data_IF_460125018534
#
_entry.id   IF_460125018534
#
_cell.length_a   1.000
_cell.length_b   1.000
_cell.length_c   1.000
_cell.angle_alpha   90.00
_cell.angle_beta   90.00
_cell.angle_gamma   90.00
#
_symmetry.space_group_name_H-M   'P 1'
#
loop_
_entity.id
_entity.type
_entity.pdbx_description
1 polymer ?
#
# COMPACT_ATOMS: atom_id res chain seq x y z
N UNK A 1 -80.69 33.88 57.39
CA UNK A 1 -79.23 34.45 56.36
C UNK A 1 -78.00 33.42 56.42
N UNK A 2 -77.54 32.88 55.30
CA UNK A 2 -77.03 31.90 55.64
C UNK A 2 -75.41 31.56 55.78
N UNK A 3 -75.02 30.76 56.36
CA UNK A 3 -73.87 29.42 56.01
C UNK A 3 -72.76 29.89 55.38
N UNK A 4 -71.46 29.37 55.77
CA UNK A 4 -70.69 28.81 55.81
C UNK A 4 -69.08 28.97 55.95
N UNK A 5 -68.63 28.44 56.92
CA UNK A 5 -67.17 27.65 56.99
C UNK A 5 -66.76 27.12 56.33
N UNK A 6 -65.62 26.97 55.40
CA UNK A 6 -65.11 27.06 54.72
C UNK A 6 -63.76 25.96 55.14
N UNK A 7 -64.32 24.52 55.23
CA UNK A 7 -63.21 23.53 55.77
C UNK A 7 -62.47 22.54 54.17
N UNK A 8 -61.77 23.16 54.26
CA UNK A 8 -60.73 22.58 53.07
C UNK A 8 -60.49 20.80 53.54
N UNK A 9 -60.70 19.77 52.64
CA UNK A 9 -60.22 18.62 53.18
C UNK A 9 -58.86 18.05 52.85
N UNK A 10 -58.41 18.01 53.92
CA UNK A 10 -56.94 17.71 53.99
C UNK A 10 -55.92 16.55 53.06
N UNK A 11 -57.71 15.52 52.52
CA UNK A 11 -57.00 14.33 51.85
C UNK A 11 -56.56 15.23 49.70
N UNK A 12 -57.07 16.18 50.05
CA UNK A 12 -56.57 17.06 48.57
C UNK A 12 -55.14 17.34 48.34
N UNK A 13 -54.85 18.41 50.02
CA UNK A 13 -53.17 18.71 49.71
C UNK A 13 -52.52 17.59 49.91
N UNK A 14 -52.43 16.81 50.41
CA UNK A 14 -51.86 15.36 50.94
C UNK A 14 -51.63 14.59 49.53
N UNK A 15 -52.54 14.36 48.35
CA UNK A 15 -52.27 13.74 46.95
C UNK A 15 -51.44 14.99 45.86
N UNK A 16 -51.64 15.85 46.03
CA UNK A 16 -51.09 16.86 45.31
C UNK A 16 -49.00 17.03 46.00
N UNK A 17 -49.15 17.00 47.30
CA UNK A 17 -47.72 16.59 48.02
C UNK A 17 -47.14 15.70 47.25
N UNK A 18 -48.07 14.20 47.35
CA UNK A 18 -47.18 13.04 46.63
C UNK A 18 -47.15 12.91 45.36
N UNK A 19 -48.24 13.16 44.40
CA UNK A 19 -47.64 13.52 42.99
C UNK A 19 -46.32 14.50 42.66
N UNK A 20 -46.27 15.57 43.68
CA UNK A 20 -45.12 16.43 43.14
C UNK A 20 -43.84 15.71 43.79
N UNK A 21 -43.92 14.60 45.07
CA UNK A 21 -42.95 13.90 45.35
C UNK A 21 -41.97 13.16 44.18
N UNK A 22 -43.43 12.51 43.54
CA UNK A 22 -42.96 11.42 42.17
C UNK A 22 -41.99 11.93 41.16
N UNK A 23 -42.42 13.30 40.98
CA UNK A 23 -41.70 13.48 39.62
C UNK A 23 -39.83 14.88 40.35
N UNK A 24 -40.08 14.15 41.09
CA UNK A 24 -38.38 14.68 41.41
C UNK A 24 -37.16 13.44 41.36
N UNK A 25 -37.82 12.21 41.53
CA UNK A 25 -36.81 11.36 41.45
C UNK A 25 -36.32 10.66 39.77
N UNK A 26 -36.70 11.39 39.21
CA UNK A 26 -36.22 10.66 37.62
C UNK A 26 -35.22 11.49 36.94
N UNK A 27 -34.88 12.91 37.65
CA UNK A 27 -34.12 14.65 36.94
C UNK A 27 -32.85 13.86 38.25
N UNK A 28 -31.89 12.76 37.22
CA UNK A 28 -30.25 12.60 37.17
C UNK A 28 -29.63 11.16 36.69
N UNK A 29 -30.02 11.32 35.16
CA UNK A 29 -29.04 10.88 34.23
C UNK A 29 -28.03 11.76 34.14
N UNK A 30 -26.60 11.73 34.71
CA UNK A 30 -25.47 12.80 34.06
C UNK A 30 -25.33 12.07 32.46
N UNK A 31 -25.72 12.65 32.15
CA UNK A 31 -25.26 12.34 30.70
C UNK A 31 -23.89 13.49 30.27
N UNK A 32 -22.98 12.52 29.95
CA UNK A 32 -21.77 13.24 29.69
C UNK A 32 -21.41 13.42 28.26
N UNK A 33 -20.85 14.46 27.73
CA UNK A 33 -20.69 15.04 26.58
C UNK A 33 -19.67 13.80 25.73
N UNK A 34 -20.58 13.60 24.47
CA UNK A 34 -19.42 12.71 23.65
C UNK A 34 -17.97 13.20 23.08
N UNK A 35 -16.89 12.84 23.21
CA UNK A 35 -15.74 12.82 23.12
C UNK A 35 -15.57 13.19 21.67
N UNK A 36 -14.83 14.50 21.52
CA UNK A 36 -14.44 15.15 19.99
C UNK A 36 -13.24 14.37 19.49
N UNK A 37 -12.23 13.41 20.44
CA UNK A 37 -11.15 12.54 19.68
C UNK A 37 -11.68 12.06 18.48
N UNK A 38 -10.94 12.44 17.17
CA UNK A 38 -10.50 11.87 16.14
C UNK A 38 -9.50 11.58 15.15
N UNK A 39 -8.34 11.35 16.41
CA UNK A 39 -6.97 11.39 16.24
C UNK A 39 -6.89 9.71 15.60
N UNK A 40 -5.93 9.48 14.57
CA UNK A 40 -5.18 8.40 14.49
C UNK A 40 -3.56 8.13 15.17
N UNK A 41 -3.78 7.46 16.29
CA UNK A 41 -2.81 6.89 17.14
C UNK A 41 -1.38 6.14 16.80
N UNK A 42 -1.85 4.76 15.45
CA UNK A 42 -1.07 4.26 14.93
C UNK A 42 -1.73 3.63 13.43
N UNK A 43 -0.63 3.79 12.79
CA UNK A 43 -0.47 2.97 11.43
C UNK A 43 0.47 2.08 11.01
N UNK A 44 0.54 0.89 10.78
CA UNK A 44 1.64 0.35 10.21
C UNK A 44 0.81 -0.62 9.27
N UNK A 45 1.92 -1.52 8.16
CA UNK A 45 1.41 -2.39 7.15
C UNK A 45 2.25 -3.54 7.44
N UNK A 46 2.36 -4.81 6.82
CA UNK A 46 3.49 -5.49 6.93
C UNK A 46 4.34 -5.47 5.79
N UNK A 47 5.83 -5.75 6.04
CA UNK A 47 7.02 -6.23 4.56
C UNK A 47 6.42 -7.17 4.22
N UNK A 48 7.24 -7.93 3.24
CA UNK A 48 7.15 -9.15 2.56
C UNK A 48 7.81 -10.18 3.49
N UNK A 49 8.28 -10.03 4.50
CA UNK A 49 8.82 -11.12 5.53
C UNK A 49 7.47 -10.69 6.40
N UNK A 50 6.99 -10.02 6.83
CA UNK A 50 5.69 -10.28 7.93
C UNK A 50 6.53 -8.73 9.00
N UNK A 51 7.39 -8.48 8.51
CA UNK A 51 7.55 -7.37 9.78
C UNK A 51 6.69 -5.93 9.75
N UNK A 52 6.19 -5.47 11.00
CA UNK A 52 5.87 -4.16 10.85
C UNK A 52 6.43 -2.97 10.63
N UNK A 53 5.69 -2.14 9.60
CA UNK A 53 6.45 -0.83 8.91
C UNK A 53 5.31 -0.06 9.23
N UNK A 54 5.86 1.01 10.27
CA UNK A 54 5.35 1.85 11.10
C UNK A 54 5.22 3.56 10.32
N UNK A 55 3.88 3.91 10.03
CA UNK A 55 3.63 5.05 9.06
C UNK A 55 4.24 6.32 10.31
N UNK A 56 4.59 6.86 9.51
CA UNK A 56 4.67 8.49 10.25
C UNK A 56 3.54 9.20 9.79
N UNK A 57 2.84 9.81 11.02
CA UNK A 57 1.95 10.76 10.97
C UNK A 57 1.86 11.91 11.26
N UNK A 58 2.15 12.82 10.21
CA UNK A 58 1.94 13.85 9.67
C UNK A 58 1.00 15.02 9.58
N UNK A 59 0.38 16.07 10.63
CA UNK A 59 -0.90 16.19 9.75
C UNK A 59 -1.82 15.12 9.55
N UNK A 60 -2.23 15.42 8.35
CA UNK A 60 -3.40 14.36 7.79
C UNK A 60 -2.63 13.43 7.04
N UNK A 61 -1.68 13.20 6.63
CA UNK A 61 -1.10 12.40 6.44
C UNK A 61 -0.39 10.94 6.86
N UNK A 62 -0.53 10.21 6.71
CA UNK A 62 -0.08 8.87 6.88
C UNK A 62 1.22 8.49 5.91
N UNK A 63 2.51 8.17 6.01
CA UNK A 63 3.65 8.34 5.30
C UNK A 63 4.37 6.75 5.43
N UNK A 64 4.22 5.89 4.97
CA UNK A 64 4.75 4.63 4.73
C UNK A 64 6.29 4.73 3.80
N UNK A 65 7.00 3.80 3.97
CA UNK A 65 8.27 3.85 3.49
C UNK A 65 8.43 2.52 3.03
N UNK A 66 8.28 2.01 1.52
CA UNK A 66 8.43 0.43 1.77
C UNK A 66 10.18 0.34 1.10
N UNK A 67 10.57 -0.76 1.79
CA UNK A 67 12.08 -1.06 2.18
C UNK A 67 12.35 -1.22 0.49
N UNK A 68 13.57 -0.63 -0.20
CA UNK A 68 14.53 -0.89 -0.87
C UNK A 68 14.81 -2.22 -1.43
N UNK A 69 14.71 -2.44 -2.46
CA UNK A 69 14.99 -4.10 -3.63
C UNK A 69 14.20 -4.48 -3.17
N UNK A 70 12.98 -4.74 -2.39
CA UNK A 70 11.77 -5.52 -2.80
C UNK A 70 10.68 -5.05 -3.35
N UNK A 71 10.27 -5.85 -3.66
CA UNK A 71 9.04 -6.12 -4.69
C UNK A 71 7.79 -5.20 -4.44
N UNK A 72 6.95 -4.29 -4.88
CA UNK A 72 6.18 -3.21 -4.53
C UNK A 72 5.14 -4.55 -4.35
N UNK A 73 4.05 -4.61 -3.26
CA UNK A 73 2.89 -5.51 -3.46
C UNK A 73 1.70 -4.50 -4.05
N UNK A 74 0.94 -5.42 -4.93
CA UNK A 74 -0.04 -4.52 -5.17
C UNK A 74 -1.27 -4.27 -4.11
N UNK A 75 -1.52 -5.06 -3.41
CA UNK A 75 -2.05 -4.81 -1.88
C UNK A 75 -1.34 -5.00 -0.66
N UNK A 76 -2.02 -3.81 0.19
CA UNK A 76 -1.58 -4.26 1.85
C UNK A 76 -2.66 -4.04 2.80
N UNK A 77 -2.48 -4.67 3.54
CA UNK A 77 -3.93 -4.90 4.94
C UNK A 77 -3.12 -3.97 6.15
N UNK A 78 -3.23 -2.73 6.32
CA UNK A 78 -2.89 -1.95 7.65
C UNK A 78 -4.02 -2.10 9.06
N UNK A 79 -2.65 -1.83 9.81
CA UNK A 79 -3.12 -2.21 11.17
C UNK A 79 -3.26 -0.67 11.50
N UNK A 80 -4.14 -0.27 12.23
CA UNK A 80 -4.47 1.06 12.14
C UNK A 80 -5.56 0.99 14.25
N UNK A 81 -5.11 2.10 14.80
CA UNK A 81 -5.03 2.21 16.40
C UNK A 81 -5.71 3.88 16.25
N UNK A 82 -7.10 4.60 16.80
CA UNK A 82 -7.43 5.19 17.06
C UNK A 82 -7.89 5.92 17.92
N UNK A 83 -8.04 7.13 18.42
CA UNK A 83 -8.05 7.81 20.01
C UNK A 83 -9.64 7.05 19.92
N UNK A 84 -9.59 6.37 21.39
CA UNK A 84 -10.48 5.91 22.32
C UNK A 84 -12.12 6.35 22.07
N UNK A 85 -12.82 5.65 21.78
CA UNK A 85 -14.67 5.61 21.39
C UNK A 85 -14.53 6.52 19.98
N UNK A 86 -13.47 6.34 19.16
CA UNK A 86 -13.82 6.68 17.89
C UNK A 86 -13.79 5.51 16.76
N UNK A 87 -13.78 5.74 15.77
CA UNK A 87 -13.75 4.52 14.69
C UNK A 87 -12.82 5.06 13.19
N UNK A 88 -12.55 4.18 12.53
CA UNK A 88 -11.99 4.66 11.18
C UNK A 88 -12.28 3.74 9.90
N UNK A 89 -12.85 4.41 8.86
CA UNK A 89 -13.23 3.82 7.66
C UNK A 89 -12.23 3.86 6.38
N UNK A 90 -11.47 3.30 6.11
CA UNK A 90 -11.62 1.94 5.95
C UNK A 90 -11.00 1.33 6.90
N UNK A 91 -11.79 0.10 7.78
CA UNK A 91 -11.25 -0.32 8.97
C UNK A 91 -10.55 -0.86 8.92
N UNK A 92 -9.41 -0.82 10.26
CA UNK A 92 -8.58 -1.78 10.58
C UNK A 92 -8.08 -3.35 9.91
N UNK A 93 -7.29 -3.72 9.23
CA UNK A 93 -7.65 -5.10 8.35
C UNK A 93 -8.07 -5.31 7.42
N UNK A 94 -8.93 -3.98 6.45
CA UNK A 94 -9.28 -4.09 5.46
C UNK A 94 -7.79 -3.67 4.48
N UNK A 95 -7.81 -4.43 3.41
CA UNK A 95 -6.71 -4.44 2.38
C UNK A 95 -7.00 -3.63 1.47
N UNK A 96 -6.04 -2.76 1.23
CA UNK A 96 -6.43 -1.83 -0.13
C UNK A 96 -4.99 -2.02 -1.18
N UNK A 97 -5.59 -2.02 -2.36
CA UNK A 97 -5.07 -1.33 -3.55
C UNK A 97 -4.01 -0.37 -3.73
N UNK A 98 -2.46 -0.56 -3.77
CA UNK A 98 -1.72 0.25 -3.72
C UNK A 98 -1.73 0.82 -5.53
N UNK A 99 -2.34 -0.15 -6.39
CA UNK A 99 -2.38 0.79 -7.59
C UNK A 99 -3.52 1.27 -8.19
N UNK A 100 -3.95 1.69 -7.10
CA UNK A 100 -5.43 3.14 -7.28
C UNK A 100 -4.76 4.15 -7.89
N UNK A 101 -5.38 4.81 -8.89
CA UNK A 101 -5.32 6.30 -9.11
C UNK A 101 -6.00 7.23 -8.25
N UNK A 102 -6.69 7.05 -7.60
CA UNK A 102 -7.51 7.81 -6.58
C UNK A 102 -6.27 7.79 -5.60
N UNK A 103 -6.43 8.91 -5.00
CA UNK A 103 -5.70 9.04 -3.10
C UNK A 103 -6.86 7.88 -2.30
N UNK A 104 -6.05 7.44 -1.73
CA UNK A 104 -6.32 6.28 -0.24
C UNK A 104 -6.19 7.01 0.76
N UNK A 105 -7.75 6.95 1.19
CA UNK A 105 -7.92 8.08 2.48
C UNK A 105 -8.57 7.31 3.65
N UNK A 106 -8.64 7.65 4.63
CA UNK A 106 -8.93 7.12 6.01
C UNK A 106 -9.62 8.15 6.90
N UNK A 107 -10.84 8.23 6.90
CA UNK A 107 -11.78 9.48 7.94
C UNK A 107 -11.98 8.59 9.09
N UNK A 108 -11.66 9.31 9.96
CA UNK A 108 -11.52 8.81 11.29
C UNK A 108 -12.80 9.68 11.61
N UNK A 109 -14.34 8.84 13.12
CA UNK A 109 -15.10 9.74 13.18
C UNK A 109 -14.92 9.85 14.39
N UNK A 110 -15.04 10.65 15.13
CA UNK A 110 -14.73 10.95 16.54
C UNK A 110 -16.09 10.42 17.42
N UNK A 111 -16.95 10.17 18.47
CA UNK A 111 -17.90 9.46 19.33
C UNK A 111 -19.31 10.99 19.51
N UNK A 112 -18.77 11.98 19.13
CA UNK A 112 -19.52 13.46 18.96
C UNK A 112 -19.92 13.91 17.14
N UNK A 113 -19.39 12.30 16.26
CA UNK A 113 -19.38 12.99 15.10
C UNK A 113 -18.61 13.60 14.13
N UNK A 114 -17.39 14.36 14.81
CA UNK A 114 -16.72 15.07 13.98
C UNK A 114 -15.52 14.35 13.20
N UNK A 115 -14.86 14.42 12.12
CA UNK A 115 -14.94 13.73 11.60
C UNK A 115 -13.36 14.17 10.93
N UNK A 116 -12.44 13.49 11.28
CA UNK A 116 -10.72 14.09 10.80
C UNK A 116 -10.47 13.01 9.43
N UNK A 117 -9.87 13.60 8.04
CA UNK A 117 -9.73 13.10 6.84
C UNK A 117 -7.84 12.72 6.83
N UNK A 118 -7.27 11.71 6.67
CA UNK A 118 -6.49 11.45 6.45
C UNK A 118 -5.73 10.52 5.17
N UNK A 119 -4.90 11.05 4.11
CA UNK A 119 -4.55 11.04 3.03
C UNK A 119 -3.29 9.88 3.33
N UNK A 120 -3.29 8.34 3.09
CA UNK A 120 -2.11 7.47 2.88
C UNK A 120 -1.04 7.54 1.69
N UNK A 121 0.13 8.31 2.09
CA UNK A 121 1.14 8.00 1.08
C UNK A 121 2.26 6.80 1.18
N UNK A 122 2.54 6.39 -0.12
CA UNK A 122 2.81 5.24 -0.22
C UNK A 122 4.23 5.41 -0.55
N UNK A 123 5.57 5.34 -0.10
CA UNK A 123 7.10 5.80 -0.72
C UNK A 123 7.07 4.15 -0.93
N UNK A 124 6.96 3.68 -2.42
CA UNK A 124 8.32 2.89 -2.43
C UNK A 124 9.78 3.42 -3.43
N UNK A 125 10.78 3.01 -2.26
CA UNK A 125 12.10 3.26 -1.93
C UNK A 125 12.95 2.74 -3.02
N UNK A 126 12.44 2.17 -4.00
CA UNK A 126 13.67 1.25 -5.13
C UNK A 126 14.58 2.29 -5.17
N UNK A 127 15.86 2.20 -5.28
CA UNK A 127 17.12 3.45 -5.68
C UNK A 127 17.21 2.59 -7.29
N UNK A 128 18.09 3.83 -8.23
CA UNK A 128 17.67 3.62 -9.90
C UNK A 128 18.42 2.14 -9.96
N UNK A 129 17.79 1.93 -11.25
CA UNK A 129 18.30 0.45 -11.45
C UNK A 129 19.57 1.31 -12.47
N UNK A 130 20.51 0.22 -12.60
CA UNK A 130 21.55 0.28 -13.71
C UNK A 130 21.39 -1.15 -14.30
N UNK A 131 21.87 -1.24 -15.24
CA UNK A 131 21.90 -2.14 -16.32
C UNK A 131 23.44 -2.00 -17.34
N UNK A 132 23.93 -2.76 -17.33
CA UNK A 132 25.30 -2.50 -18.48
C UNK A 132 25.35 -4.12 -18.97
N UNK A 133 25.43 -4.09 -19.84
CA UNK A 133 26.07 -5.55 -21.31
C UNK A 133 27.86 -5.26 -20.80
N UNK A 134 27.96 -6.80 -21.03
CA UNK A 134 29.57 -6.40 -20.68
C UNK A 134 30.04 -7.39 -21.48
N UNK A 135 29.03 -8.34 -22.32
CA UNK A 135 29.38 -8.91 -23.60
C UNK A 135 29.18 -8.36 -24.83
N UNK A 136 30.45 -7.92 -25.44
CA UNK A 136 30.20 -7.25 -26.52
C UNK A 136 29.42 -7.43 -27.82
N UNK A 137 29.55 -8.85 -28.03
CA UNK A 137 29.38 -9.72 -29.10
C UNK A 137 27.93 -10.92 -28.42
N UNK A 138 27.29 -10.85 -29.00
CA UNK A 138 26.44 -12.12 -29.01
C UNK A 138 26.41 -13.13 -30.15
N UNK A 139 27.10 -14.59 -30.01
CA UNK A 139 26.83 -15.34 -31.33
C UNK A 139 26.10 -16.59 -31.13
N UNK A 140 25.59 -16.72 -32.75
CA UNK A 140 23.99 -17.50 -32.43
C UNK A 140 24.78 -18.71 -33.70
N UNK A 141 24.11 -20.03 -33.51
CA UNK A 141 24.53 -21.04 -34.11
C UNK A 141 24.59 -22.49 -33.76
N UNK A 142 25.06 -23.02 -34.43
CA UNK A 142 25.54 -24.48 -33.95
C UNK A 142 26.80 -24.67 -32.72
N UNK A 143 26.07 -23.82 -31.63
CA UNK A 143 27.44 -23.82 -30.21
C UNK A 143 26.70 -24.70 -29.38
N UNK A 144 27.31 -24.95 -28.48
CA UNK A 144 26.85 -25.91 -27.42
C UNK A 144 26.36 -25.44 -26.21
N UNK A 145 24.62 -25.17 -26.87
CA UNK A 145 23.73 -24.40 -25.54
C UNK A 145 23.68 -24.73 -23.93
N UNK A 146 24.33 -26.13 -23.72
CA UNK A 146 24.40 -26.23 -21.97
C UNK A 146 24.52 -25.78 -21.06
N UNK A 147 25.13 -23.88 -21.04
CA UNK A 147 25.68 -23.67 -20.60
C UNK A 147 26.14 -21.89 -21.17
N UNK A 148 25.25 -21.84 -22.21
CA UNK A 148 24.74 -20.76 -23.14
C UNK A 148 23.77 -19.54 -22.35
N UNK A 149 24.48 -18.67 -21.53
CA UNK A 149 23.19 -17.72 -20.97
C UNK A 149 23.92 -16.32 -21.52
N UNK A 150 23.21 -15.26 -21.81
CA UNK A 150 23.51 -14.21 -21.86
C UNK A 150 23.90 -13.32 -20.63
N UNK A 151 24.51 -12.38 -20.13
CA UNK A 151 24.56 -12.08 -18.84
C UNK A 151 24.49 -10.14 -18.82
N UNK A 152 23.63 -9.95 -18.59
CA UNK A 152 23.29 -8.37 -18.40
C UNK A 152 24.28 -8.20 -16.46
N UNK A 153 25.32 -7.59 -16.04
CA UNK A 153 25.74 -6.52 -14.99
C UNK A 153 25.04 -5.91 -14.99
N UNK A 154 24.61 -5.25 -13.57
CA UNK A 154 23.80 -4.24 -12.94
C UNK A 154 24.02 -3.83 -11.26
N UNK A 155 23.08 -3.11 -11.26
CA UNK A 155 22.88 -2.97 -9.72
C UNK A 155 21.07 -2.66 -9.90
N UNK A 156 21.31 -2.57 -8.03
CA UNK A 156 19.59 -2.77 -7.40
C UNK A 156 18.60 -3.14 -8.89
N UNK A 157 18.74 -4.00 -9.23
CA UNK A 157 17.81 -5.08 -10.11
C UNK A 157 16.97 -6.08 -8.69
N UNK A 158 15.51 -6.08 -9.16
CA UNK A 158 15.02 -7.00 -7.94
C UNK A 158 14.97 -8.24 -8.75
N UNK A 159 14.91 -9.03 -7.30
CA UNK A 159 15.41 -10.60 -7.42
C UNK A 159 13.66 -11.05 -8.00
N UNK A 160 12.38 -10.61 -8.02
CA UNK A 160 11.03 -11.42 -8.23
C UNK A 160 11.62 -10.85 -9.80
N UNK A 161 11.09 -12.29 -10.59
CA UNK A 161 10.85 -12.66 -11.71
C UNK A 161 9.26 -11.71 -11.90
N UNK A 162 7.92 -12.05 -11.66
CA UNK A 162 7.08 -11.05 -11.81
C UNK A 162 7.34 -9.56 -11.95
N UNK A 163 8.52 -9.17 -11.18
CA UNK A 163 8.76 -7.24 -11.30
C UNK A 163 9.81 -7.50 -12.59
N UNK A 164 10.46 -8.21 -12.75
CA UNK A 164 12.07 -8.16 -13.57
C UNK A 164 11.95 -8.59 -14.65
N UNK A 165 11.79 -8.48 -16.05
CA UNK A 165 11.67 -8.92 -16.98
C UNK A 165 12.78 -7.95 -17.87
N UNK A 166 13.47 -9.18 -18.97
CA UNK A 166 14.39 -8.55 -19.61
C UNK A 166 13.41 -8.35 -21.17
N UNK A 167 13.76 -8.18 -22.22
CA UNK A 167 13.33 -8.07 -23.65
C UNK A 167 15.42 -7.46 -24.84
N UNK A 168 14.74 -8.69 -25.38
CA UNK A 168 15.80 -8.21 -26.69
C UNK A 168 14.86 -7.18 -27.44
N UNK A 169 15.72 -5.83 -27.85
CA UNK A 169 15.04 -5.10 -28.88
C UNK A 169 15.73 -4.80 -29.98
N UNK A 170 15.03 -5.36 -30.96
CA UNK A 170 15.97 -5.24 -32.66
C UNK A 170 15.92 -3.23 -32.89
N UNK A 171 16.40 -3.23 -34.28
CA UNK A 171 16.89 -1.99 -34.53
C UNK A 171 15.37 -1.32 -35.51
N UNK A 172 14.52 -1.88 -35.28
CA UNK A 172 13.20 -1.85 -35.55
C UNK A 172 12.36 -1.08 -34.39
N UNK A 173 13.04 -1.46 -33.21
CA UNK A 173 11.97 -1.64 -32.05
C UNK A 173 10.94 -2.76 -31.50
N UNK A 174 10.95 -3.84 -32.13
CA UNK A 174 10.37 -4.68 -32.02
C UNK A 174 11.26 -6.02 -30.84
N UNK A 175 10.53 -5.88 -29.90
CA UNK A 175 10.54 -6.23 -28.37
C UNK A 175 10.65 -8.01 -28.58
N UNK A 176 11.04 -9.00 -28.29
CA UNK A 176 11.37 -10.35 -27.86
C UNK A 176 11.51 -10.56 -26.46
N UNK A 177 10.80 -11.21 -25.78
CA UNK A 177 11.12 -11.57 -24.38
C UNK A 177 11.99 -12.36 -23.82
N UNK A 178 12.83 -12.57 -23.25
CA UNK A 178 14.42 -13.22 -22.74
C UNK A 178 13.21 -14.24 -21.65
N UNK A 179 13.83 -15.29 -21.66
CA UNK A 179 13.70 -16.31 -20.51
C UNK A 179 14.55 -16.07 -19.70
N UNK A 180 14.31 -16.01 -18.47
CA UNK A 180 15.60 -15.66 -17.53
C UNK A 180 15.74 -17.09 -17.06
N UNK A 181 17.34 -16.97 -16.66
CA UNK A 181 17.80 -17.86 -16.03
C UNK A 181 18.27 -17.73 -14.61
N UNK A 182 18.63 -16.67 -14.26
CA UNK A 182 18.82 -16.19 -13.02
C UNK A 182 18.88 -14.94 -12.87
N UNK A 183 18.57 -14.50 -11.65
CA UNK A 183 18.72 -12.88 -11.07
C UNK A 183 18.93 -12.76 -9.77
N UNK A 184 20.11 -11.53 -9.76
CA UNK A 184 20.71 -11.34 -8.82
C UNK A 184 20.36 -9.78 -8.85
N UNK A 185 20.68 -9.16 -7.60
CA UNK A 185 20.64 -7.58 -7.06
C UNK A 185 21.75 -6.70 -8.12
N UNK A 186 22.70 -7.68 -8.87
CA UNK A 186 24.00 -7.43 -9.32
C UNK A 186 23.86 -7.99 -10.61
N UNK A 187 23.26 -8.63 -11.19
CA UNK A 187 23.33 -9.27 -12.40
C UNK A 187 22.35 -9.97 -12.43
N UNK A 188 21.60 -10.60 -14.23
CA UNK A 188 20.36 -10.74 -15.03
C UNK A 188 21.75 -11.94 -15.67
N UNK A 189 20.95 -13.10 -16.00
CA UNK A 189 21.16 -14.39 -16.72
C UNK A 189 20.08 -14.24 -17.62
N UNK A 190 19.98 -14.44 -19.02
CA UNK A 190 18.89 -15.21 -19.74
C UNK A 190 19.14 -16.56 -20.45
N UNK A 191 18.75 -17.37 -20.20
CA UNK A 191 18.72 -18.87 -21.02
C UNK A 191 18.50 -18.22 -22.69
N UNK A 192 19.71 -18.99 -23.58
CA UNK A 192 19.75 -19.11 -24.81
C UNK A 192 19.55 -20.56 -25.40
N UNK A 193 18.75 -20.31 -26.38
CA UNK A 193 17.84 -21.68 -27.22
C UNK A 193 18.89 -21.33 -28.88
N UNK A 194 19.33 -22.30 -29.78
CA UNK A 194 19.13 -21.96 -31.01
C UNK A 194 17.61 -21.98 -31.64
N UNK A 195 16.27 -22.40 -30.91
CA UNK A 195 15.29 -21.90 -31.02
C UNK A 195 15.03 -20.26 -31.20
N UNK A 196 15.49 -20.05 -30.26
CA UNK A 196 15.14 -18.53 -29.57
C UNK A 196 16.93 -17.93 -30.14
N UNK A 197 17.19 -17.71 -30.87
CA UNK A 197 18.25 -16.56 -31.47
C UNK A 197 18.18 -16.25 -32.41
N UNK A 198 18.00 -14.67 -31.69
CA UNK A 198 18.03 -13.65 -33.21
C UNK A 198 18.71 -13.82 -34.51
N UNK A 199 18.10 -13.36 -35.70
CA UNK A 199 19.03 -12.76 -36.88
C UNK A 199 20.27 -11.92 -36.20
N UNK A 200 21.51 -12.10 -37.18
CA UNK A 200 22.42 -10.90 -36.81
C UNK A 200 22.15 -10.05 -36.79
N UNK A 201 22.54 -8.79 -36.72
CA UNK A 201 22.45 -7.80 -36.14
C UNK A 201 22.40 -6.71 -35.33
N UNK A 202 22.10 -5.55 -34.54
CA UNK A 202 22.35 -4.87 -33.89
C UNK A 202 21.19 -4.95 -33.19
N UNK A 203 21.39 -5.10 -31.29
CA UNK A 203 20.09 -5.27 -30.59
C UNK A 203 20.52 -4.13 -29.10
N UNK A 204 19.90 -4.58 -28.14
CA UNK A 204 19.69 -3.99 -27.23
C UNK A 204 18.68 -4.47 -26.37
N UNK A 205 19.54 -4.55 -25.11
CA UNK A 205 18.62 -5.39 -24.09
C UNK A 205 17.40 -3.90 -22.92
N UNK A 206 16.11 -4.13 -23.49
CA UNK A 206 15.49 -3.33 -22.56
C UNK A 206 15.27 -4.44 -21.02
N UNK A 207 15.74 -4.01 -19.80
CA UNK A 207 15.42 -4.58 -18.60
C UNK A 207 14.64 -3.62 -17.72
N UNK A 208 12.89 -4.41 -17.22
CA UNK A 208 11.84 -3.75 -17.01
C UNK A 208 12.64 -4.21 -15.42
N UNK A 209 12.26 -3.54 -14.04
CA UNK A 209 12.68 -4.30 -12.62
C UNK A 209 11.50 -3.30 -11.58
N UNK A 210 10.49 -3.63 -11.28
CA UNK A 210 10.25 -2.51 -10.89
C UNK A 210 9.25 -0.95 -11.34
N UNK A 211 10.05 -0.28 -10.64
CA UNK A 211 9.32 1.25 -11.49
C UNK A 211 10.12 1.38 -12.37
N UNK A 212 11.81 0.94 -12.74
CA UNK A 212 12.44 0.96 -13.72
C UNK A 212 12.05 0.67 -14.90
N UNK A 213 12.29 1.11 -16.06
CA UNK A 213 12.95 0.89 -17.64
C UNK A 213 13.57 1.28 -17.61
N UNK A 214 15.15 0.38 -17.93
CA UNK A 214 16.49 0.97 -18.82
C UNK A 214 16.75 0.24 -20.16
N UNK A 215 17.76 0.77 -20.93
CA UNK A 215 18.33 0.47 -21.92
C UNK A 215 19.68 0.08 -21.74
N UNK A 216 20.42 -1.20 -22.56
CA UNK A 216 21.86 -1.15 -22.32
C UNK A 216 22.31 -0.42 -23.65
N UNK A 217 23.27 -0.57 -23.57
CA UNK A 217 24.34 -0.08 -24.92
C UNK A 217 23.82 -0.93 -26.06
N UNK A 218 24.09 -0.91 -27.10
CA UNK A 218 23.89 -1.60 -28.34
C UNK A 218 24.82 -2.61 -28.63
N UNK A 219 24.76 -3.72 -29.29
CA UNK A 219 25.45 -5.13 -29.04
C UNK A 219 25.39 -5.93 -30.77
N UNK A 220 26.56 -6.07 -31.10
CA UNK A 220 26.05 -6.83 -32.32
C UNK A 220 26.12 -8.48 -32.32
N UNK A 221 24.49 -9.01 -32.76
CA UNK A 221 24.24 -10.13 -33.28
C UNK A 221 25.25 -10.74 -34.55
N UNK A 222 25.95 -11.80 -34.40
CA UNK A 222 26.34 -12.10 -35.18
C UNK A 222 26.75 -14.23 -35.03
N UNK A 223 26.45 -14.13 -36.63
CA UNK A 223 26.06 -15.80 -36.52
C UNK A 223 27.58 -16.35 -36.88
N UNK A 224 28.14 -18.09 -36.25
CA UNK A 224 29.08 -18.73 -36.81
C UNK A 224 28.35 -19.44 -38.13
#
# INVERSE_FOLDING_TARGET
>A
MLTTAISIPSKKILFCICVSITCLIVSCKTEYPDFPYNEMESFSIQDAAGNPLHASIVGNQIVVYWPPLVAQPETVTPYITVAERASVKPTSGTAISLASKEPITYTVTAQDGTEKIYTFVFHYNQPILIANITDQQYVTGDIEYAYAFFRISGQNILTDSLQTQGYLVDKEGKETKLDIASIKSTFITFSRTKATDPAPGLYRIKLISGKYTVFTDEFEVVRL
#
